data_IF_446352340674
#
_entry.id   IF_446352340674
#
_cell.length_a   1.000
_cell.length_b   1.000
_cell.length_c   1.000
_cell.angle_alpha   90.00
_cell.angle_beta   90.00
_cell.angle_gamma   90.00
#
_symmetry.space_group_name_H-M   'P 1'
#
loop_
_entity.id
_entity.type
_entity.pdbx_description
1 polymer ?
#
# COMPACT_ATOMS: atom_id res chain seq x y z
N UNK A 1 -15.79 -48.88 -34.95
CA UNK A 1 -16.79 -48.33 -33.89
C UNK A 1 -15.93 -48.20 -32.52
N UNK A 2 -14.93 -47.56 -32.15
CA UNK A 2 -15.05 -46.13 -32.16
C UNK A 2 -16.16 -45.24 -31.09
N UNK A 3 -15.22 -45.50 -29.62
CA UNK A 3 -16.06 -44.58 -28.61
C UNK A 3 -16.12 -44.94 -27.30
N UNK A 4 -15.58 -44.22 -26.57
CA UNK A 4 -14.37 -42.90 -26.40
C UNK A 4 -13.81 -42.63 -25.03
N UNK A 5 -12.46 -42.94 -25.05
CA UNK A 5 -11.27 -42.22 -23.91
C UNK A 5 -11.68 -41.02 -23.61
N UNK A 6 -12.58 -41.28 -22.13
CA UNK A 6 -12.62 -39.72 -21.92
C UNK A 6 -11.24 -39.32 -21.08
N UNK A 7 -10.56 -38.37 -21.48
CA UNK A 7 -9.38 -38.06 -21.03
C UNK A 7 -9.54 -37.10 -19.98
N UNK A 8 -9.43 -37.89 -18.90
CA UNK A 8 -8.53 -37.24 -17.01
C UNK A 8 -7.36 -37.19 -17.22
N UNK A 9 -6.99 -36.39 -18.32
CA UNK A 9 -4.98 -35.80 -17.99
C UNK A 9 -5.70 -34.63 -17.53
N UNK A 10 -4.67 -34.38 -16.70
CA UNK A 10 -4.01 -33.44 -15.88
C UNK A 10 -4.12 -32.10 -16.89
N UNK A 11 -5.11 -31.42 -15.77
CA UNK A 11 -5.07 -30.25 -15.67
C UNK A 11 -5.33 -29.29 -14.11
N UNK A 12 -4.76 -29.98 -13.32
CA UNK A 12 -4.55 -29.60 -11.70
C UNK A 12 -3.40 -29.55 -11.81
N UNK A 13 -2.16 -28.87 -12.64
CA UNK A 13 -0.90 -28.56 -12.66
C UNK A 13 -1.19 -27.34 -11.33
N UNK A 14 -0.04 -27.45 -10.97
CA UNK A 14 0.01 -26.52 -9.46
C UNK A 14 0.22 -25.30 -9.79
N UNK A 15 -0.78 -24.47 -9.65
CA UNK A 15 -1.10 -23.04 -10.29
C UNK A 15 0.25 -22.75 -8.93
N UNK A 16 1.70 -22.78 -9.27
CA UNK A 16 2.77 -22.35 -9.25
C UNK A 16 2.72 -20.98 -9.03
N UNK A 17 2.33 -20.01 -7.89
CA UNK A 17 2.25 -18.62 -7.42
C UNK A 17 3.37 -18.05 -8.28
N UNK A 18 3.60 -17.92 -9.46
CA UNK A 18 4.49 -16.81 -9.98
C UNK A 18 4.89 -15.79 -9.62
N UNK A 19 4.11 -15.21 -8.40
CA UNK A 19 5.01 -14.62 -7.72
C UNK A 19 5.53 -14.85 -6.60
N UNK A 20 6.59 -15.61 -6.30
CA UNK A 20 7.19 -16.67 -5.54
C UNK A 20 8.22 -17.10 -6.01
N UNK A 21 8.48 -16.75 -7.29
CA UNK A 21 10.05 -16.86 -7.78
C UNK A 21 10.76 -15.70 -7.67
N UNK A 22 11.95 -15.33 -7.46
CA UNK A 22 13.26 -14.40 -8.03
C UNK A 22 12.00 -13.81 -9.05
N UNK A 23 12.51 -12.14 -9.30
CA UNK A 23 12.20 -11.93 -10.64
C UNK A 23 13.68 -12.28 -11.33
N UNK A 24 13.50 -11.89 -12.47
CA UNK A 24 14.85 -12.28 -13.61
C UNK A 24 15.02 -10.72 -13.98
N UNK A 25 15.98 -10.10 -14.24
CA UNK A 25 16.38 -9.09 -14.74
C UNK A 25 15.67 -8.30 -15.83
N UNK A 26 15.40 -9.35 -16.61
CA UNK A 26 14.74 -8.85 -18.43
C UNK A 26 13.31 -8.66 -17.62
N UNK A 27 12.89 -9.46 -17.01
CA UNK A 27 11.28 -9.43 -16.37
C UNK A 27 10.90 -8.08 -15.62
N UNK A 28 11.96 -7.86 -15.11
CA UNK A 28 11.89 -6.54 -13.92
C UNK A 28 11.45 -5.26 -15.07
N UNK A 29 12.57 -5.45 -16.08
CA UNK A 29 12.67 -4.18 -16.98
C UNK A 29 11.50 -4.32 -17.71
N UNK A 30 10.89 -5.33 -18.08
CA UNK A 30 9.68 -5.69 -18.76
C UNK A 30 8.18 -4.83 -17.71
N UNK A 31 8.30 -5.24 -16.55
CA UNK A 31 7.29 -4.88 -15.53
C UNK A 31 7.44 -2.93 -15.47
N UNK A 32 8.86 -2.43 -15.01
CA UNK A 32 9.15 -1.29 -14.74
C UNK A 32 8.82 -0.17 -16.07
N UNK A 33 8.93 -0.90 -17.17
CA UNK A 33 8.60 -0.15 -18.35
C UNK A 33 6.84 0.10 -18.38
N UNK A 34 6.13 -0.57 -18.18
CA UNK A 34 4.67 -0.88 -18.44
C UNK A 34 3.78 -0.59 -17.41
N UNK A 35 5.01 -0.20 -15.78
CA UNK A 35 4.12 -0.09 -14.93
C UNK A 35 3.62 1.64 -14.67
N UNK A 36 2.44 2.08 -14.71
CA UNK A 36 1.74 2.94 -14.66
C UNK A 36 1.63 3.69 -13.21
N UNK A 37 1.98 4.79 -12.89
CA UNK A 37 2.50 5.64 -11.73
C UNK A 37 2.05 7.10 -11.36
N UNK A 38 1.65 7.53 -10.51
CA UNK A 38 1.34 8.85 -10.45
C UNK A 38 0.01 9.34 -11.13
N UNK A 39 0.02 10.49 -10.78
CA UNK A 39 -1.35 11.41 -11.20
C UNK A 39 -1.58 11.38 -12.67
N UNK A 40 -0.83 11.38 -13.64
CA UNK A 40 -0.38 11.13 -15.46
C UNK A 40 -1.09 10.08 -15.59
N UNK A 41 -1.34 8.96 -14.59
CA UNK A 41 -1.66 7.73 -15.04
C UNK A 41 -3.07 6.96 -14.39
N UNK A 42 -3.39 8.02 -13.47
CA UNK A 42 -4.44 7.19 -12.74
C UNK A 42 -5.37 8.51 -12.25
N UNK A 43 -6.70 8.61 -12.51
CA UNK A 43 -7.91 9.47 -12.26
C UNK A 43 -7.83 8.89 -10.48
N UNK A 44 -8.55 9.83 -9.44
CA UNK A 44 -8.76 9.44 -8.31
C UNK A 44 -10.13 8.27 -8.26
N UNK A 45 -10.62 8.43 -8.94
CA UNK A 45 -11.87 7.22 -9.22
C UNK A 45 -11.94 6.22 -9.75
N UNK A 46 -10.55 5.98 -10.36
CA UNK A 46 -9.65 4.72 -10.99
C UNK A 46 -9.10 3.82 -9.80
N UNK A 47 -8.86 4.52 -8.83
CA UNK A 47 -8.30 3.80 -8.04
C UNK A 47 -9.30 2.55 -7.48
N UNK A 48 -8.55 1.36 -7.08
CA UNK A 48 -9.64 0.26 -6.70
C UNK A 48 -10.44 -0.46 -7.91
N UNK A 49 -9.82 -0.30 -9.27
CA UNK A 49 -10.52 -1.02 -10.59
C UNK A 49 -9.57 -2.36 -10.40
N UNK A 50 -9.81 -2.72 -11.44
CA UNK A 50 -9.46 -4.31 -12.02
C UNK A 50 -7.63 -3.82 -12.15
N UNK A 51 -7.96 -2.52 -13.00
CA UNK A 51 -6.56 -2.78 -13.85
C UNK A 51 -5.48 -2.09 -12.71
N UNK A 52 -6.06 -1.01 -11.87
CA UNK A 52 -5.48 -0.70 -11.07
C UNK A 52 -5.17 -1.40 -9.75
N UNK A 53 -5.67 -2.96 -9.52
CA UNK A 53 -5.37 -3.85 -8.16
C UNK A 53 -4.02 -4.72 -9.34
N UNK A 54 -4.47 -4.88 -10.23
CA UNK A 54 -3.14 -5.86 -11.23
C UNK A 54 -2.34 -4.76 -11.08
N UNK A 55 -1.85 -3.11 -11.52
CA UNK A 55 -0.61 -2.38 -11.39
C UNK A 55 -0.33 -2.69 -9.97
N UNK A 56 -1.25 -2.94 -9.05
CA UNK A 56 -0.66 -2.63 -7.75
C UNK A 56 0.13 -4.17 -7.09
N UNK A 57 -0.61 -5.04 -7.75
CA UNK A 57 0.64 -6.48 -7.92
C UNK A 57 1.59 -6.79 -8.50
N UNK A 58 1.93 -5.92 -9.32
CA UNK A 58 3.26 -5.87 -9.91
C UNK A 58 4.61 -4.88 -9.10
N UNK A 59 3.61 -3.62 -8.76
CA UNK A 59 3.98 -2.93 -7.55
C UNK A 59 4.66 -3.65 -6.28
N UNK A 60 3.95 -4.59 -5.99
CA UNK A 60 4.08 -5.58 -4.59
C UNK A 60 5.07 -6.22 -4.86
N UNK A 61 4.91 -6.96 -6.50
CA UNK A 61 6.46 -7.70 -6.43
C UNK A 61 7.83 -7.36 -6.36
N UNK A 62 7.36 -6.60 -7.01
CA UNK A 62 8.73 -5.34 -6.84
C UNK A 62 9.71 -4.99 -5.77
N UNK A 63 7.85 -4.95 -5.02
CA UNK A 63 8.74 -4.33 -3.54
C UNK A 63 9.15 -5.27 -2.69
N UNK A 64 8.95 -6.58 -3.21
CA UNK A 64 9.46 -8.03 -2.13
C UNK A 64 10.74 -8.10 -3.09
N UNK A 65 11.18 -8.47 -4.11
CA UNK A 65 11.96 -8.65 -5.17
C UNK A 65 13.44 -7.33 -4.55
N UNK A 66 13.15 -5.94 -4.64
CA UNK A 66 13.76 -5.45 -4.22
C UNK A 66 14.55 -5.10 -2.64
N UNK A 67 13.45 -5.24 -2.17
CA UNK A 67 13.54 -5.69 -0.61
C UNK A 67 14.94 -6.88 -0.03
N UNK A 68 14.05 -7.99 -0.79
CA UNK A 68 15.46 -9.16 -0.97
C UNK A 68 16.90 -8.64 -0.63
N UNK A 69 16.28 -8.01 -2.51
CA UNK A 69 17.79 -7.14 -2.74
C UNK A 69 19.01 -6.79 -1.70
N UNK A 70 18.27 -5.75 -1.27
CA UNK A 70 18.63 -5.10 0.46
C UNK A 70 18.76 -5.75 1.04
N UNK A 71 18.20 -6.50 1.78
CA UNK A 71 18.62 -7.74 3.04
C UNK A 71 19.78 -8.48 2.90
N UNK A 72 19.17 -8.84 0.99
CA UNK A 72 20.59 -10.00 1.42
C UNK A 72 22.20 -9.20 1.07
N UNK A 73 21.94 -7.75 0.58
CA UNK A 73 22.77 -7.39 0.19
C UNK A 73 23.58 -7.66 -1.45
N UNK A 74 22.53 -7.91 -2.20
CA UNK A 74 23.03 -8.37 -3.79
C UNK A 74 22.59 -7.10 -4.80
N UNK A 75 22.63 -7.06 -6.12
CA UNK A 75 22.83 -6.40 -6.88
C UNK A 75 21.20 -5.56 -6.88
N UNK A 76 21.35 -4.65 -6.76
CA UNK A 76 19.45 -3.47 -6.30
C UNK A 76 19.43 -3.47 -7.98
N UNK A 77 19.56 -4.16 -8.73
CA UNK A 77 19.08 -3.92 -10.13
C UNK A 77 17.25 -3.19 -10.17
N UNK A 78 16.72 -3.83 -9.22
CA UNK A 78 15.33 -2.65 -9.35
C UNK A 78 15.68 -1.15 -9.29
N UNK A 79 15.97 -1.08 -8.35
CA UNK A 79 16.35 0.68 -7.57
C UNK A 79 17.13 1.07 -8.66
N UNK A 80 18.06 0.76 -9.43
CA UNK A 80 19.23 1.23 -10.35
C UNK A 80 17.86 1.41 -11.71
N UNK A 81 17.15 0.58 -11.87
CA UNK A 81 16.55 0.83 -13.35
C UNK A 81 15.11 1.23 -12.99
N UNK A 82 14.63 1.83 -12.17
CA UNK A 82 13.81 2.99 -11.65
C UNK A 82 14.36 4.35 -11.82
N UNK A 83 16.13 4.61 -10.96
CA UNK A 83 16.91 5.80 -11.46
C UNK A 83 16.72 5.81 -13.10
N UNK A 84 17.53 4.90 -13.33
CA UNK A 84 17.44 4.53 -15.33
C UNK A 84 16.41 5.08 -16.10
N UNK A 85 15.46 4.94 -15.51
CA UNK A 85 14.20 5.35 -16.09
C UNK A 85 12.86 6.40 -16.10
N UNK A 86 14.04 7.19 -14.64
CA UNK A 86 13.57 8.37 -14.01
C UNK A 86 12.45 8.26 -13.13
N UNK A 87 12.06 7.10 -12.85
CA UNK A 87 10.44 6.88 -12.40
C UNK A 87 10.07 6.94 -10.91
N UNK A 88 11.33 7.42 -10.13
CA UNK A 88 11.18 7.79 -8.56
C UNK A 88 10.02 9.07 -8.42
N UNK A 89 10.89 9.78 -9.55
CA UNK A 89 9.63 10.84 -9.66
C UNK A 89 8.23 10.56 -9.52
N UNK A 90 7.77 9.73 -10.63
CA UNK A 90 6.69 9.14 -10.76
C UNK A 90 5.99 8.52 -9.25
N UNK A 91 6.82 7.57 -9.01
CA UNK A 91 6.68 6.46 -7.39
C UNK A 91 5.88 7.58 -6.53
N UNK A 92 6.94 8.60 -5.77
CA UNK A 92 6.54 10.13 -5.62
C UNK A 92 5.09 10.36 -5.47
N UNK A 93 5.36 10.73 -7.16
CA UNK A 93 3.49 10.98 -7.70
C UNK A 93 1.80 9.85 -7.14
N UNK A 94 2.86 8.40 -7.16
CA UNK A 94 1.35 7.46 -6.86
C UNK A 94 2.04 7.59 -5.15
N UNK A 95 2.80 7.78 -4.58
CA UNK A 95 2.54 8.43 -3.14
C UNK A 95 1.36 9.32 -2.48
N UNK A 96 1.68 10.39 -3.48
CA UNK A 96 0.36 11.96 -3.40
C UNK A 96 -0.37 11.06 -4.09
N UNK A 97 -1.00 10.82 -4.51
CA UNK A 97 -1.80 10.19 -5.43
C UNK A 97 -2.90 9.31 -4.33
N UNK A 98 -2.25 8.24 -3.38
CA UNK A 98 -2.77 7.58 -2.83
C UNK A 98 -3.02 7.78 -1.50
N UNK A 99 -2.22 9.15 -1.15
CA UNK A 99 -2.88 9.66 0.00
C UNK A 99 -3.81 10.61 0.00
N UNK A 100 -3.75 11.05 -1.34
CA UNK A 100 -4.81 12.27 -1.22
C UNK A 100 -6.04 11.45 -1.44
N UNK A 101 -6.50 10.45 -1.76
CA UNK A 101 -7.32 9.92 -2.04
C UNK A 101 -8.06 9.22 -0.76
N UNK A 102 -6.56 8.22 -0.16
CA UNK A 102 -6.85 8.09 1.77
C UNK A 102 -7.38 9.22 2.37
N UNK A 103 -6.95 10.48 2.27
CA UNK A 103 -7.59 11.41 2.72
C UNK A 103 -8.88 12.35 2.63
N UNK A 104 -8.93 12.35 0.92
CA UNK A 104 -10.22 12.47 0.52
C UNK A 104 -11.70 12.15 0.33
N UNK A 105 -11.04 11.01 -0.41
CA UNK A 105 -12.27 10.19 -1.37
C UNK A 105 -12.46 9.01 -0.29
N UNK A 106 -11.23 8.56 0.38
CA UNK A 106 -11.97 7.53 1.38
C UNK A 106 -12.92 7.49 2.54
N UNK A 107 -13.23 8.98 3.18
CA UNK A 107 -14.16 9.30 4.29
C UNK A 107 -15.52 9.17 3.53
N UNK A 108 -15.46 10.02 2.58
CA UNK A 108 -17.07 9.89 1.61
C UNK A 108 -17.15 8.53 0.85
N UNK A 109 -16.52 7.65 1.00
CA UNK A 109 -16.84 6.72 0.27
C UNK A 109 -16.90 5.22 1.49
N UNK A 110 -16.60 5.43 2.89
CA UNK A 110 -16.45 4.61 3.14
C UNK A 110 -17.23 3.93 3.40
N UNK A 111 -18.73 4.60 3.84
CA UNK A 111 -20.18 3.77 4.22
C UNK A 111 -20.57 2.76 3.12
N UNK A 112 -19.97 3.18 1.98
CA UNK A 112 -20.64 2.07 0.62
C UNK A 112 -19.77 1.14 0.06
N UNK A 113 -18.25 1.44 0.71
CA UNK A 113 -17.35 0.37 0.83
C UNK A 113 -17.68 -1.05 1.59
N UNK A 114 -17.99 -0.50 2.80
CA UNK A 114 -18.24 -2.24 3.73
C UNK A 114 -19.49 -3.26 2.72
N UNK A 115 -19.90 -2.52 1.52
CA UNK A 115 -21.00 -3.63 0.65
C UNK A 115 -20.18 -4.33 -0.20
N UNK A 116 -18.97 -4.16 -0.60
CA UNK A 116 -17.86 -4.50 -1.42
C UNK A 116 -17.27 -5.73 -0.66
N UNK A 117 -16.11 -6.21 -1.55
CA UNK A 117 -15.04 -7.13 -1.34
C UNK A 117 -14.02 -6.58 -0.01
N UNK A 118 -14.01 -7.57 0.64
CA UNK A 118 -12.84 -7.12 1.65
C UNK A 118 -11.34 -6.55 1.02
N UNK A 119 -11.12 -7.78 0.30
CA UNK A 119 -9.97 -7.00 -0.55
C UNK A 119 -9.90 -5.86 -1.22
N UNK A 120 -11.10 -5.48 -2.34
CA UNK A 120 -11.15 -4.47 -3.13
C UNK A 120 -10.86 -3.05 -2.05
N UNK A 121 -10.96 -3.35 -0.73
CA UNK A 121 -11.45 -2.08 0.51
C UNK A 121 -9.76 -2.11 1.15
N UNK A 122 -9.26 -3.39 0.98
CA UNK A 122 -7.99 -3.58 1.55
C UNK A 122 -7.02 -3.03 0.92
N UNK A 123 -6.78 -3.00 -0.67
CA UNK A 123 -5.58 -2.96 -1.07
C UNK A 123 -5.57 -1.45 -1.67
N UNK A 124 -5.85 -0.34 -1.56
CA UNK A 124 -5.86 0.72 -1.93
C UNK A 124 -5.20 1.30 -0.38
N UNK A 125 -5.79 0.87 0.83
CA UNK A 125 -5.49 0.98 1.64
C UNK A 125 -4.05 0.54 2.40
N UNK A 126 -3.47 -0.64 1.99
CA UNK A 126 -2.39 -1.22 1.75
C UNK A 126 -1.43 -0.46 0.60
N UNK A 127 -1.68 0.18 -0.27
CA UNK A 127 -0.69 0.39 -1.40
C UNK A 127 0.03 1.56 -0.94
N UNK A 128 -0.18 2.56 -0.20
CA UNK A 128 0.51 3.77 0.15
C UNK A 128 2.02 2.65 1.23
N UNK A 129 1.54 1.85 2.20
CA UNK A 129 2.38 0.71 2.32
C UNK A 129 3.63 0.56 1.33
N UNK A 130 3.19 -0.57 0.39
CA UNK A 130 4.13 -0.56 -1.01
C UNK A 130 4.47 0.82 -1.24
N UNK A 131 4.19 1.78 -1.71
CA UNK A 131 4.90 2.50 -2.30
C UNK A 131 6.26 2.97 -1.36
N UNK A 132 5.65 3.49 -0.03
CA UNK A 132 6.66 3.71 1.11
C UNK A 132 8.11 3.20 1.48
N UNK A 133 7.58 1.58 1.31
CA UNK A 133 8.61 0.67 1.64
C UNK A 133 9.37 0.62 0.69
N UNK A 134 9.34 0.93 -0.79
CA UNK A 134 10.50 0.55 -2.05
C UNK A 134 10.68 2.27 -1.97
N UNK A 135 10.12 3.53 -1.95
CA UNK A 135 11.09 4.60 -1.83
C UNK A 135 12.06 4.47 -0.36
N UNK A 136 11.90 3.73 0.76
CA UNK A 136 12.66 3.67 1.68
C UNK A 136 14.22 3.04 0.88
N UNK A 137 13.62 1.93 0.40
CA UNK A 137 14.81 1.17 -0.07
C UNK A 137 15.22 2.31 -1.31
N UNK A 138 15.36 2.84 -1.99
CA UNK A 138 15.35 3.42 -3.27
C UNK A 138 16.41 4.89 -2.57
N UNK A 139 15.48 5.55 -1.41
CA UNK A 139 15.77 6.83 -1.26
C UNK A 139 17.20 6.30 -0.24
N UNK A 140 17.96 5.58 0.27
CA UNK A 140 18.40 4.80 1.18
C UNK A 140 20.17 5.89 0.34
N UNK A 141 19.72 5.23 -0.91
CA UNK A 141 21.35 5.79 -1.72
C UNK A 141 21.01 7.29 -2.33
N UNK A 142 22.55 7.64 -2.54
CA UNK A 142 22.63 9.06 -3.39
C UNK A 142 21.99 9.70 -4.42
N UNK A 143 21.99 8.71 -5.51
CA UNK A 143 22.04 8.57 -6.88
C UNK A 143 19.79 8.54 -6.37
N UNK A 144 19.19 7.90 -5.80
CA UNK A 144 17.97 7.30 -5.77
C UNK A 144 17.32 8.92 -5.32
N UNK A 145 18.08 9.54 -4.14
CA UNK A 145 17.73 10.52 -3.76
C UNK A 145 18.26 11.83 -4.86
N UNK A 146 19.11 11.92 -5.76
CA UNK A 146 18.95 12.72 -7.11
C UNK A 146 18.06 12.57 -8.34
N UNK A 147 17.92 11.30 -8.20
CA UNK A 147 17.06 11.17 -9.36
C UNK A 147 15.35 11.67 -8.92
N UNK A 148 14.79 11.91 -7.12
CA UNK A 148 13.82 12.47 -6.86
C UNK A 148 13.83 13.68 -7.77
N UNK A 149 14.81 14.38 -7.67
CA UNK A 149 14.74 15.70 -7.58
C UNK A 149 14.29 16.78 -6.83
N UNK A 150 13.06 17.47 -7.76
CA UNK A 150 11.96 18.27 -6.96
C UNK A 150 10.83 18.18 -6.52
N UNK A 151 10.27 16.77 -6.82
CA UNK A 151 9.55 15.63 -6.11
C UNK A 151 10.19 15.40 -4.45
N UNK A 152 10.92 15.35 -4.13
CA UNK A 152 11.91 15.79 -3.09
C UNK A 152 10.92 16.74 -1.80
N UNK A 153 10.31 17.43 -2.06
CA UNK A 153 9.26 18.64 -1.28
C UNK A 153 8.10 18.10 -1.41
N UNK A 154 7.37 16.90 -2.13
CA UNK A 154 6.26 16.74 -1.44
C UNK A 154 6.32 15.39 -0.85
N UNK A 155 7.14 14.89 -0.66
CA UNK A 155 7.59 13.84 -0.04
C UNK A 155 7.75 14.15 1.52
N UNK A 156 8.23 15.14 1.82
CA UNK A 156 9.32 15.83 2.58
C UNK A 156 7.86 16.80 3.48
N UNK A 157 6.57 17.28 2.66
CA UNK A 157 5.33 17.62 3.29
C UNK A 157 4.41 16.14 3.93
N UNK A 158 4.58 15.18 3.01
CA UNK A 158 3.78 14.07 3.22
C UNK A 158 4.57 13.45 4.52
N UNK A 159 5.65 13.46 4.71
CA UNK A 159 6.03 12.90 5.88
C UNK A 159 6.04 13.91 7.18
N UNK A 160 5.76 15.20 6.86
CA UNK A 160 5.56 16.22 8.10
C UNK A 160 4.19 15.72 8.82
N UNK A 161 2.86 15.96 7.35
CA UNK A 161 1.42 15.74 7.68
C UNK A 161 1.41 14.89 8.35
N UNK A 162 2.23 13.56 8.20
CA UNK A 162 1.95 12.33 9.07
C UNK A 162 2.47 12.03 10.20
N UNK A 163 3.86 12.54 10.47
CA UNK A 163 4.09 12.99 11.93
C UNK A 163 3.33 13.95 12.64
N UNK A 164 2.86 15.20 12.17
CA UNK A 164 1.40 16.42 12.75
C UNK A 164 0.91 15.04 12.91
N UNK A 165 -0.18 14.09 12.09
CA UNK A 165 -0.90 13.05 12.72
C UNK A 165 -0.80 12.17 13.52
N UNK A 166 0.34 12.14 13.70
CA UNK A 166 0.55 10.83 15.05
C UNK A 166 0.66 11.40 16.20
N UNK A 167 1.18 12.92 16.49
CA UNK A 167 1.61 13.82 17.17
C UNK A 167 -0.07 14.19 17.85
N UNK A 168 -0.95 14.32 16.52
CA UNK A 168 -2.32 14.83 17.12
C UNK A 168 -2.92 13.71 17.77
N UNK A 169 -2.73 12.00 17.41
CA UNK A 169 -3.15 10.62 17.67
C UNK A 169 -2.48 10.53 19.42
N UNK A 170 -1.62 11.17 19.17
CA UNK A 170 -0.70 10.75 20.51
C UNK A 170 -1.39 11.30 21.94
N UNK A 171 -1.33 13.17 21.46
CA UNK A 171 -2.09 14.15 22.23
C UNK A 171 -3.53 13.71 22.99
N UNK A 172 -4.29 13.28 21.44
CA UNK A 172 -5.99 12.49 22.19
C UNK A 172 -5.80 11.36 22.95
N UNK A 173 -5.01 10.10 22.65
CA UNK A 173 -4.67 8.69 23.94
C UNK A 173 -4.40 9.49 24.87
N UNK A 174 -3.43 10.25 25.01
CA UNK A 174 -2.84 10.84 26.86
C UNK A 174 -4.17 11.65 27.17
N UNK A 175 -4.47 12.78 26.29
CA UNK A 175 -5.75 13.33 27.58
C UNK A 175 -6.73 12.11 27.61
N UNK A 176 -7.14 11.00 26.24
CA UNK A 176 -8.40 9.92 27.35
C UNK A 176 -7.94 9.15 28.76
N UNK A 177 -6.67 8.71 28.08
CA UNK A 177 -6.00 7.92 29.48
C UNK A 177 -6.08 8.93 30.91
N UNK A 178 -5.76 10.22 31.19
CA UNK A 178 -5.73 11.29 31.68
C UNK A 178 -7.39 11.41 32.32
N UNK A 179 -8.19 11.57 31.62
CA UNK A 179 -9.88 11.26 31.75
C UNK A 179 -9.90 9.84 32.83
N UNK A 180 -9.52 8.98 32.32
CA UNK A 180 -9.82 7.50 32.39
C UNK A 180 -9.25 7.65 34.55
N UNK A 181 -8.30 8.16 33.99
CA UNK A 181 -7.62 8.18 35.57
C UNK A 181 -8.24 9.40 36.37
N UNK A 182 -8.83 10.40 35.69
CA UNK A 182 -9.68 11.44 36.64
C UNK A 182 -10.81 10.82 37.28
N UNK A 183 -11.03 9.74 36.52
CA UNK A 183 -12.96 9.08 36.64
C UNK A 183 -12.81 8.67 37.84
N UNK A 184 -14.16 9.41 38.74
CA UNK A 184 -14.58 8.87 40.03
C UNK A 184 -15.39 7.32 39.82
N UNK A 185 -15.19 6.71 41.19
CA UNK A 185 -15.37 5.11 40.90
C UNK A 185 -17.20 5.23 40.79
N UNK A 186 -18.39 6.19 40.80
CA UNK A 186 -19.35 6.58 40.59
C UNK A 186 -19.23 6.72 38.89
N UNK A 187 -18.56 7.57 38.08
CA UNK A 187 -18.92 7.70 36.90
C UNK A 187 -18.24 6.75 36.47
N UNK A 188 -17.39 5.87 36.61
CA UNK A 188 -16.98 4.38 36.04
C UNK A 188 -18.04 3.27 36.07
N UNK A 189 -18.89 3.44 37.43
CA UNK A 189 -20.16 2.59 37.34
C UNK A 189 -21.10 2.59 36.23
N UNK A 190 -21.16 3.97 36.14
CA UNK A 190 -22.39 4.39 35.02
C UNK A 190 -22.14 4.61 33.78
N UNK A 191 -20.60 4.75 33.41
CA UNK A 191 -20.59 3.91 32.17
C UNK A 191 -20.48 2.40 31.94
N UNK A 192 -19.87 1.79 32.49
CA UNK A 192 -20.19 0.41 32.19
C UNK A 192 -21.28 -0.01 32.14
N UNK A 193 -22.58 0.52 32.82
CA UNK A 193 -23.76 0.44 32.98
C UNK A 193 -23.93 0.36 31.82
N UNK A 194 -23.70 1.68 30.85
CA UNK A 194 -24.48 2.46 29.89
C UNK A 194 -23.80 1.58 28.31
N UNK A 195 -22.62 0.91 28.85
CA UNK A 195 -22.18 -0.10 27.58
C UNK A 195 -22.52 -1.31 28.31
N UNK A 196 -23.12 -1.71 28.84
CA UNK A 196 -23.99 -3.06 29.06
C UNK A 196 -24.93 -3.18 28.14
N UNK A 197 -25.58 -1.75 28.34
CA UNK A 197 -27.21 -2.11 27.95
C UNK A 197 -27.20 -1.29 25.96
N UNK A 198 -26.03 -1.03 25.80
CA UNK A 198 -25.78 -1.10 24.10
C UNK A 198 -25.28 -2.43 23.67
N UNK A 199 -24.97 -3.34 24.34
CA UNK A 199 -24.79 -4.52 23.74
C UNK A 199 -25.55 -5.81 23.80
N UNK A 200 -26.64 -5.07 24.40
CA UNK A 200 -28.09 -6.28 24.52
C UNK A 200 -28.98 -5.74 23.68
N UNK A 201 -29.49 -4.52 22.89
CA UNK A 201 -29.42 -4.43 21.75
C UNK A 201 -29.19 -4.23 20.09
#
# INVERSE_FOLDING_TARGET
>A
MITEVGNYTSDSALMIDESQFPLSQCEAEHLVTHLKLGPSSWALEEIGTTEWLENHAVLERLNKEAHSQAVDGTDEFIKDLFVREDRIKDLIGELILIWTWKTRVYPLISSNLAKLSSLRNYVPLYHEATVINLLEVFLFHQDGVEAAGDTTVDLVDYCSSKLAGLLELHAKRAKQSLRLAEETPESRRQRLIAQSDEEVL
#
